data_IF_812857599998
#
_entry.id   IF_812857599998
#
_cell.length_a   1.000
_cell.length_b   1.000
_cell.length_c   1.000
_cell.angle_alpha   90.00
_cell.angle_beta   90.00
_cell.angle_gamma   90.00
#
_symmetry.space_group_name_H-M   'P 1'
#
loop_
_entity.id
_entity.type
_entity.pdbx_description
1 polymer ?
#
# COMPACT_ATOMS: atom_id res chain seq x y z
N UNK A 1 -22.25 -21.43 4.78
CA UNK A 1 -21.00 -19.99 4.39
C UNK A 1 -20.64 -20.22 3.06
N UNK A 2 -20.74 -19.04 2.35
CA UNK A 2 -20.36 -19.27 1.10
C UNK A 2 -19.44 -20.08 0.31
N UNK A 3 -18.95 -20.53 -0.59
CA UNK A 3 -17.82 -21.18 -1.40
C UNK A 3 -17.56 -20.36 -2.56
N UNK A 4 -16.14 -20.10 -2.67
CA UNK A 4 -15.65 -19.77 -4.24
C UNK A 4 -16.14 -20.56 -5.30
N UNK A 5 -16.65 -19.26 -6.15
CA UNK A 5 -16.94 -19.56 -7.73
C UNK A 5 -15.91 -20.70 -8.02
N UNK A 6 -16.18 -21.71 -9.01
CA UNK A 6 -15.28 -22.45 -9.23
C UNK A 6 -14.27 -21.54 -10.59
N UNK A 7 -12.91 -21.99 -10.31
CA UNK A 7 -11.96 -21.25 -10.95
C UNK A 7 -10.77 -22.43 -11.71
N UNK A 8 -10.23 -22.07 -12.65
CA UNK A 8 -9.11 -23.00 -13.20
C UNK A 8 -7.40 -22.01 -11.87
N UNK A 9 -6.83 -23.12 -11.65
CA UNK A 9 -5.46 -22.37 -11.03
C UNK A 9 -4.33 -22.89 -12.36
N UNK A 10 -3.61 -22.42 -12.87
CA UNK A 10 -2.40 -22.00 -13.46
C UNK A 10 -1.07 -22.30 -12.16
N UNK A 11 -0.08 -23.09 -12.42
CA UNK A 11 1.26 -23.03 -11.62
C UNK A 11 1.80 -22.60 -12.53
N UNK A 12 2.62 -21.53 -12.30
CA UNK A 12 3.19 -20.77 -13.68
C UNK A 12 4.52 -21.17 -12.80
N UNK A 13 5.41 -21.63 -13.71
CA UNK A 13 6.80 -21.89 -13.10
C UNK A 13 8.27 -21.19 -13.35
N UNK A 14 7.97 -20.02 -14.11
CA UNK A 14 8.55 -18.60 -14.50
C UNK A 14 7.74 -17.49 -14.63
N UNK A 15 8.59 -16.37 -14.73
CA UNK A 15 7.70 -14.77 -14.75
C UNK A 15 7.06 -15.06 -15.87
N UNK A 16 7.93 -15.57 -17.17
CA UNK A 16 7.16 -15.45 -18.65
C UNK A 16 6.21 -16.50 -18.47
N UNK A 17 5.85 -17.69 -18.54
CA UNK A 17 4.73 -18.23 -18.03
C UNK A 17 3.57 -17.76 -17.24
N UNK A 18 4.24 -17.14 -15.99
CA UNK A 18 2.86 -16.14 -15.51
C UNK A 18 2.13 -15.17 -16.16
N UNK A 19 3.43 -14.30 -16.96
CA UNK A 19 3.04 -13.62 -17.49
C UNK A 19 2.27 -13.68 -18.93
N UNK A 20 2.59 -14.57 -19.60
CA UNK A 20 1.50 -15.38 -20.45
C UNK A 20 -0.01 -15.74 -19.87
N UNK A 21 0.15 -16.66 -19.19
CA UNK A 21 -1.09 -16.89 -18.50
C UNK A 21 -1.82 -15.81 -18.27
N UNK A 22 -1.50 -14.81 -17.85
CA UNK A 22 -2.66 -13.53 -16.98
C UNK A 22 -2.75 -12.24 -18.48
N UNK A 23 -2.37 -12.82 -19.44
CA UNK A 23 -2.77 -12.36 -20.82
C UNK A 23 -4.56 -12.98 -21.06
N UNK A 24 -4.68 -14.12 -20.57
CA UNK A 24 -6.23 -14.59 -20.84
C UNK A 24 -7.13 -13.66 -19.38
N UNK A 25 -8.36 -13.54 -20.67
CA UNK A 25 -9.41 -12.43 -19.50
C UNK A 25 -9.76 -13.38 -18.08
N UNK A 26 -10.19 -12.22 -17.58
CA UNK A 26 -10.55 -13.06 -15.88
C UNK A 26 -9.42 -13.30 -15.41
N UNK A 27 -8.11 -13.35 -15.65
CA UNK A 27 -7.06 -13.80 -15.03
C UNK A 27 -6.32 -12.97 -14.18
N UNK A 28 -6.11 -13.55 -12.35
CA UNK A 28 -5.96 -12.78 -11.66
C UNK A 28 -4.11 -13.77 -11.39
N UNK A 29 -3.54 -12.46 -10.71
CA UNK A 29 -1.90 -13.50 -10.26
C UNK A 29 -2.38 -13.83 -8.71
N UNK A 30 -2.00 -14.70 -8.53
CA UNK A 30 -1.98 -15.54 -6.57
C UNK A 30 -0.92 -15.29 -6.48
N UNK A 31 -0.54 -14.97 -5.34
CA UNK A 31 0.55 -14.66 -4.17
C UNK A 31 0.02 -15.15 -3.20
N UNK A 32 0.10 -14.57 -1.94
CA UNK A 32 -0.54 -14.77 -0.41
C UNK A 32 -1.71 -15.44 -0.10
N UNK A 33 -2.52 -14.60 -0.92
CA UNK A 33 -4.24 -14.80 -1.29
C UNK A 33 -4.51 -14.01 0.26
N UNK A 34 -4.07 -13.63 0.39
CA UNK A 34 -4.57 -13.03 1.96
C UNK A 34 -5.82 -11.66 1.27
N UNK A 35 -5.66 -11.43 0.33
CA UNK A 35 -6.96 -10.29 0.04
C UNK A 35 -8.15 -10.93 -1.12
N UNK A 36 -7.41 -11.44 -2.10
CA UNK A 36 -7.58 -12.04 -3.44
C UNK A 36 -8.86 -13.02 -2.69
N UNK A 37 -8.25 -14.06 -2.15
CA UNK A 37 -9.38 -15.19 -1.55
C UNK A 37 -10.72 -14.67 -0.74
N UNK A 38 -10.56 -13.10 -0.10
CA UNK A 38 -11.68 -13.01 0.49
C UNK A 38 -12.59 -12.17 -0.57
N UNK A 39 -12.13 -11.40 -1.91
CA UNK A 39 -12.33 -10.57 -2.72
C UNK A 39 -13.52 -12.10 -3.33
N UNK A 40 -13.06 -12.76 -3.43
CA UNK A 40 -13.61 -14.19 -4.54
C UNK A 40 -14.81 -14.70 -3.24
N UNK A 41 -14.37 -15.06 -2.45
CA UNK A 41 -15.32 -15.89 -1.56
C UNK A 41 -16.51 -14.80 -0.93
N UNK A 42 -16.30 -13.08 -0.97
CA UNK A 42 -17.64 -12.09 -0.65
C UNK A 42 -18.11 -11.93 -1.96
N UNK A 43 -18.03 -12.51 -3.25
CA UNK A 43 -18.27 -12.10 -4.33
C UNK A 43 -18.24 -10.11 -4.47
N UNK A 44 -17.15 -10.10 -4.25
CA UNK A 44 -16.99 -8.51 -4.15
C UNK A 44 -17.03 -7.80 -5.49
N UNK A 45 -16.76 -8.67 -6.59
CA UNK A 45 -16.52 -7.97 -7.91
C UNK A 45 -17.97 -8.49 -8.67
N UNK A 46 -18.72 -7.84 -9.79
CA UNK A 46 -19.25 -8.20 -10.80
C UNK A 46 -18.67 -9.18 -11.51
N UNK A 47 -19.97 -10.31 -11.46
CA UNK A 47 -19.35 -11.57 -12.91
C UNK A 47 -18.45 -11.47 -13.73
N UNK A 48 -18.49 -9.78 -14.52
CA UNK A 48 -17.93 -10.11 -15.56
C UNK A 48 -16.57 -9.32 -14.94
N UNK A 49 -15.85 -8.69 -13.84
CA UNK A 49 -14.51 -9.09 -13.59
C UNK A 49 -14.21 -10.18 -12.57
N UNK A 50 -15.19 -11.10 -12.14
CA UNK A 50 -15.14 -12.04 -11.38
C UNK A 50 -13.86 -12.60 -11.80
N UNK A 51 -12.78 -13.39 -10.94
CA UNK A 51 -11.48 -14.26 -11.57
C UNK A 51 -12.03 -15.56 -11.73
N UNK A 52 -11.74 -16.33 -12.93
CA UNK A 52 -12.13 -17.36 -13.49
C UNK A 52 -10.74 -18.48 -13.30
N UNK A 53 -9.48 -17.41 -13.66
CA UNK A 53 -8.16 -18.45 -13.90
C UNK A 53 -7.13 -17.47 -12.69
N UNK A 54 -6.44 -18.39 -11.80
CA UNK A 54 -5.65 -17.85 -11.04
C UNK A 54 -4.47 -18.06 -10.67
N UNK A 55 -3.71 -17.53 -11.96
CA UNK A 55 -1.77 -17.71 -11.75
C UNK A 55 -1.52 -17.81 -10.62
N UNK A 56 -1.05 -18.62 -9.93
CA UNK A 56 -0.34 -19.28 -9.13
C UNK A 56 0.98 -18.88 -8.92
N UNK A 57 1.69 -17.40 -8.25
CA UNK A 57 2.97 -17.15 -8.34
C UNK A 57 4.21 -17.97 -7.35
N UNK A 58 3.85 -18.52 -6.51
CA UNK A 58 4.32 -19.22 -5.15
C UNK A 58 5.40 -20.61 -5.90
N UNK A 59 5.02 -21.03 -7.00
CA UNK A 59 5.31 -22.08 -8.01
C UNK A 59 6.72 -21.39 -8.47
N UNK A 60 6.87 -19.83 -8.67
CA UNK A 60 7.89 -19.26 -8.93
C UNK A 60 9.17 -19.01 -8.09
N UNK A 61 8.72 -19.49 -6.56
CA UNK A 61 9.56 -19.20 -5.46
C UNK A 61 10.93 -20.64 -5.92
N UNK A 62 12.04 -20.15 -5.33
CA UNK A 62 12.86 -19.34 -4.82
C UNK A 62 13.06 -17.79 -4.94
N UNK A 63 12.91 -17.71 -6.62
CA UNK A 63 13.68 -16.44 -6.96
C UNK A 63 12.98 -15.25 -7.15
N UNK A 64 11.62 -15.26 -6.46
CA UNK A 64 10.72 -14.40 -5.79
C UNK A 64 10.65 -13.78 -4.28
N UNK A 65 11.12 -14.90 -3.82
CA UNK A 65 11.61 -15.00 -1.98
C UNK A 65 12.62 -14.67 -1.43
N UNK A 66 13.37 -13.33 -1.52
CA UNK A 66 14.65 -12.98 -1.07
C UNK A 66 14.63 -11.87 -0.23
N UNK A 67 15.45 -11.40 0.54
CA UNK A 67 15.43 -10.30 1.26
C UNK A 67 17.19 -10.41 1.04
N UNK A 68 17.88 -9.32 0.19
CA UNK A 68 19.13 -9.20 0.27
C UNK A 68 19.87 -7.85 -0.39
N UNK A 69 20.99 -7.56 0.60
CA UNK A 69 21.60 -6.00 0.68
C UNK A 69 23.01 -6.43 -0.68
N UNK A 70 22.54 -5.28 -1.65
CA UNK A 70 23.59 -5.51 -2.47
C UNK A 70 23.64 -4.13 -3.47
N UNK A 71 24.71 -4.08 -3.81
CA UNK A 71 24.82 -2.85 -5.60
C UNK A 71 24.63 -1.32 -4.44
N UNK A 72 24.41 -1.41 -2.76
CA UNK A 72 23.86 0.15 -2.35
C UNK A 72 22.26 -0.22 -2.38
N UNK A 73 21.26 -1.43 -2.77
CA UNK A 73 20.16 -0.80 -2.59
C UNK A 73 19.74 -2.59 -2.02
N UNK A 74 19.01 -2.23 -0.90
CA UNK A 74 17.97 -3.27 -0.10
C UNK A 74 16.85 -3.86 -1.40
N UNK A 75 16.74 -5.04 -1.92
CA UNK A 75 16.44 -6.12 -3.04
C UNK A 75 15.71 -7.16 -2.11
N UNK A 76 14.29 -6.86 -2.48
CA UNK A 76 13.11 -7.16 -1.50
C UNK A 76 12.46 -8.34 -2.65
N UNK A 77 12.62 -9.48 -3.03
CA UNK A 77 11.51 -10.15 -3.94
C UNK A 77 10.02 -10.13 -3.33
N UNK A 78 8.94 -9.96 -4.70
CA UNK A 78 7.65 -9.18 -4.76
C UNK A 78 7.00 -10.56 -3.92
N UNK A 79 7.37 -11.78 -3.56
CA UNK A 79 6.49 -13.24 -2.93
C UNK A 79 7.44 -13.54 -1.25
N UNK A 80 8.22 -12.49 -0.93
CA UNK A 80 8.53 -12.37 0.54
C UNK A 80 7.17 -12.03 1.76
N UNK A 81 7.28 -13.16 2.55
CA UNK A 81 6.43 -12.32 3.03
C UNK A 81 6.58 -11.00 4.11
N UNK A 82 5.47 -10.43 4.54
CA UNK A 82 5.71 -9.59 5.45
C UNK A 82 6.13 -9.65 6.85
N UNK A 83 6.14 -11.04 7.40
CA UNK A 83 6.43 -11.47 8.75
C UNK A 83 8.57 -11.54 8.95
N UNK A 84 8.76 -12.12 7.52
CA UNK A 84 9.94 -12.48 6.91
C UNK A 84 11.03 -10.84 6.94
N UNK A 85 9.92 -10.00 6.49
CA UNK A 85 10.86 -8.18 6.35
C UNK A 85 10.28 -7.78 7.49
N UNK A 86 9.24 -8.10 8.51
CA UNK A 86 9.41 -7.10 9.93
C UNK A 86 10.61 -7.77 10.78
N UNK A 87 10.70 -9.69 10.59
CA UNK A 87 11.50 -9.98 11.27
C UNK A 87 13.35 -9.73 10.97
N UNK A 88 13.65 -9.26 9.26
CA UNK A 88 14.94 -9.41 9.16
C UNK A 88 15.53 -7.99 10.00
N UNK A 89 16.59 -8.55 10.23
CA UNK A 89 17.64 -7.73 10.81
C UNK A 89 18.22 -6.82 10.34
N UNK A 90 18.62 -6.93 8.76
CA UNK A 90 18.89 -6.51 7.55
C UNK A 90 18.56 -5.12 7.69
N UNK A 91 16.86 -5.37 7.69
CA UNK A 91 15.94 -4.66 6.95
C UNK A 91 15.88 -3.57 8.25
N UNK A 92 15.44 -3.84 9.44
CA UNK A 92 15.11 -3.47 10.68
C UNK A 92 16.62 -2.05 11.07
N UNK A 93 17.56 -3.15 10.67
CA UNK A 93 19.37 -1.77 11.03
C UNK A 93 19.60 -0.21 9.97
N UNK A 94 18.48 -0.55 9.04
CA UNK A 94 18.50 0.40 7.81
C UNK A 94 17.27 1.09 6.94
N UNK A 95 16.67 0.51 7.14
CA UNK A 95 15.40 0.58 7.01
C UNK A 95 13.83 0.82 7.91
N UNK A 96 14.16 1.08 8.97
CA UNK A 96 13.35 1.04 10.12
C UNK A 96 11.96 0.80 9.57
N UNK A 97 11.44 2.38 9.14
CA UNK A 97 10.10 2.09 8.74
C UNK A 97 9.55 1.44 7.89
N UNK A 98 10.42 0.58 7.38
CA UNK A 98 9.81 -0.67 6.30
C UNK A 98 9.30 -1.99 6.88
N UNK A 99 10.43 -2.40 7.75
CA UNK A 99 10.58 -3.24 9.01
C UNK A 99 8.89 -3.16 10.04
N UNK A 100 9.03 -1.88 10.57
CA UNK A 100 8.32 -1.45 11.16
C UNK A 100 6.91 -1.54 10.68
N UNK A 101 6.68 -0.52 9.30
CA UNK A 101 5.20 -1.23 8.35
C UNK A 101 4.67 -2.46 8.31
N UNK A 102 5.95 -3.22 7.68
CA UNK A 102 5.45 -4.52 7.32
C UNK A 102 5.73 -5.63 9.02
N UNK A 103 5.44 -5.21 10.13
CA UNK A 103 5.17 -5.38 11.37
C UNK A 103 3.88 -4.96 11.86
N UNK A 104 2.93 -4.12 11.35
CA UNK A 104 2.32 -3.32 11.85
C UNK A 104 1.07 -3.65 10.86
N UNK A 105 1.64 -4.35 9.95
CA UNK A 105 0.55 -4.63 9.12
C UNK A 105 -0.27 -6.45 9.67
N UNK A 106 -1.99 -6.23 9.63
CA UNK A 106 -2.70 -7.24 10.01
C UNK A 106 -1.98 -7.68 11.09
N UNK A 107 -2.56 -9.26 11.36
CA UNK A 107 -1.98 -10.05 12.33
C UNK A 107 -0.60 -11.04 11.91
N UNK A 108 -0.30 -11.62 12.53
CA UNK A 108 0.89 -12.32 12.48
C UNK A 108 0.66 -13.74 11.52
N UNK A 109 -0.69 -14.67 11.85
CA UNK A 109 -0.98 -15.03 10.67
C UNK A 109 -1.24 -14.86 9.15
N UNK A 110 -1.74 -13.39 8.96
CA UNK A 110 -1.88 -12.83 8.01
C UNK A 110 -0.52 -12.28 7.65
N UNK A 111 0.30 -12.19 8.01
CA UNK A 111 1.84 -11.85 7.63
C UNK A 111 2.69 -12.83 7.07
N UNK A 112 2.41 -14.31 7.76
CA UNK A 112 3.35 -15.41 7.31
C UNK A 112 2.39 -15.91 6.46
N UNK A 113 1.35 -15.22 5.56
CA UNK A 113 1.19 -15.78 4.12
C UNK A 113 1.18 -14.78 3.43
N UNK A 114 0.53 -13.36 3.53
CA UNK A 114 0.59 -11.99 2.78
C UNK A 114 2.62 -11.57 2.49
N UNK A 115 2.31 -11.33 1.18
CA UNK A 115 3.70 -11.19 0.46
C UNK A 115 3.78 -9.58 0.24
N UNK A 116 4.85 -9.40 0.01
CA UNK A 116 4.96 -7.28 0.40
C UNK A 116 4.57 -7.17 -1.65
N UNK A 117 4.60 -7.95 -2.38
CA UNK A 117 3.84 -8.01 -3.70
C UNK A 117 2.46 -7.61 -3.56
N UNK A 118 1.88 -8.68 -2.67
CA UNK A 118 0.54 -8.82 -2.77
C UNK A 118 -0.19 -7.77 -2.11
N UNK A 119 0.61 -7.00 -0.82
CA UNK A 119 0.17 -5.88 0.11
C UNK A 119 0.10 -4.92 -0.77
N UNK A 120 1.13 -4.29 -1.34
CA UNK A 120 1.44 -3.25 -2.57
C UNK A 120 0.16 -3.11 -3.44
N UNK A 121 0.03 -4.40 -3.92
CA UNK A 121 -1.32 -4.42 -5.15
C UNK A 121 -2.89 -5.06 -4.99
N UNK A 122 -3.13 -4.55 -3.27
CA UNK A 122 -4.26 -5.27 -2.74
C UNK A 122 -5.16 -4.13 -3.40
N UNK A 123 -6.48 -4.64 -2.98
CA UNK A 123 -7.94 -3.64 -3.53
C UNK A 123 -8.09 -3.23 -2.12
N UNK A 124 -8.80 -1.73 -2.93
CA UNK A 124 -9.35 -0.62 -1.68
C UNK A 124 -9.97 -1.05 -0.52
N UNK A 125 -10.14 -0.45 0.69
CA UNK A 125 -10.89 -0.87 1.86
C UNK A 125 -12.10 -0.12 1.76
N UNK A 126 -12.88 0.11 0.94
CA UNK A 126 -14.04 0.86 1.01
C UNK A 126 -15.57 -0.29 1.94
N UNK A 127 -16.13 0.61 2.48
CA UNK A 127 -17.44 -0.39 2.60
C UNK A 127 -18.33 -0.36 1.81
N UNK A 128 -18.47 0.09 0.74
CA UNK A 128 -19.33 -0.15 -0.73
C UNK A 128 -19.04 -0.89 -1.28
N UNK A 129 -17.32 -0.90 -1.47
CA UNK A 129 -16.49 -1.92 -2.84
C UNK A 129 -16.72 -3.00 -2.33
N UNK A 130 -16.42 -3.08 -0.69
CA UNK A 130 -16.01 -4.55 -0.24
C UNK A 130 -17.32 -4.99 0.65
N UNK A 131 -18.20 -4.59 0.58
CA UNK A 131 -19.66 -5.60 0.43
C UNK A 131 -20.25 -6.45 -0.25
N UNK A 132 -20.31 -7.56 0.57
CA UNK A 132 -20.08 -8.43 -0.49
C UNK A 132 -21.61 -8.73 -0.97
N UNK A 133 -21.67 -9.53 -2.39
CA UNK A 133 -22.92 -9.97 -3.23
C UNK A 133 -23.20 -8.94 -4.31
N UNK A 134 -21.58 -8.11 -4.70
CA UNK A 134 -21.66 -7.10 -5.51
C UNK A 134 -23.10 -6.08 -4.94
N UNK A 135 -23.51 -5.69 -3.57
CA UNK A 135 -24.57 -4.77 -3.63
C UNK A 135 -24.51 -3.73 -4.20
N UNK A 136 -23.15 -3.27 -4.50
CA UNK A 136 -22.93 -1.47 -4.09
C UNK A 136 -22.45 -1.60 -6.07
N UNK A 137 -23.04 -1.42 -7.14
CA UNK A 137 -22.42 -1.37 -8.18
C UNK A 137 -21.61 0.54 -8.59
N UNK A 138 -20.32 0.12 -7.46
CA UNK A 138 -19.60 1.38 -7.23
C UNK A 138 -18.54 2.08 -8.74
N UNK A 139 -18.10 2.94 -9.04
CA UNK A 139 -17.07 3.30 -10.02
C UNK A 139 -16.14 2.45 -10.38
N UNK A 140 -15.72 1.63 -9.37
CA UNK A 140 -14.48 0.46 -9.50
C UNK A 140 -15.47 -1.25 -9.60
N UNK A 141 -16.67 -0.92 -9.79
CA UNK A 141 -17.30 -1.79 -9.85
C UNK A 141 -17.92 -1.67 -11.73
N UNK A 142 -17.58 -0.63 -12.48
CA UNK A 142 -17.90 -0.23 -13.10
C UNK A 142 -19.08 0.63 -13.63
N UNK A 143 -19.91 1.06 -12.36
CA UNK A 143 -20.90 1.99 -12.16
C UNK A 143 -20.36 3.59 -12.41
N UNK A 144 -21.63 4.17 -12.53
CA UNK A 144 -21.48 5.72 -12.00
C UNK A 144 -21.23 6.56 -10.69
N UNK A 145 -21.62 6.25 -9.60
CA UNK A 145 -21.77 6.24 -8.85
C UNK A 145 -20.77 5.94 -7.70
N UNK A 146 -20.03 7.46 -6.67
CA UNK A 146 -19.04 6.56 -5.55
C UNK A 146 -20.17 6.69 -4.68
N UNK A 147 -20.62 5.98 -3.81
CA UNK A 147 -21.36 5.94 -2.41
C UNK A 147 -21.03 6.75 -1.49
N UNK A 148 -19.77 6.89 -1.21
CA UNK A 148 -18.99 7.27 0.09
C UNK A 148 -19.16 9.10 -0.29
N UNK A 149 -19.16 9.60 -1.39
CA UNK A 149 -19.78 10.94 -1.49
C UNK A 149 -20.72 11.44 -0.43
N UNK A 150 -21.92 10.77 -0.42
CA UNK A 150 -23.28 11.12 0.47
C UNK A 150 -23.65 10.17 1.23
N UNK A 151 -22.83 8.88 1.53
CA UNK A 151 -23.11 8.28 2.35
C UNK A 151 -22.14 8.08 3.80
N UNK A 152 -21.97 6.58 4.54
CA UNK A 152 -21.20 6.52 5.13
C UNK A 152 -19.63 7.20 4.80
N UNK A 153 -18.71 7.94 4.89
CA UNK A 153 -17.56 8.10 4.37
C UNK A 153 -16.44 8.69 5.50
N UNK A 154 -16.65 8.37 6.90
CA UNK A 154 -15.71 8.58 8.34
C UNK A 154 -14.20 8.10 7.87
N UNK A 155 -14.10 7.04 7.22
CA UNK A 155 -12.48 6.39 6.96
C UNK A 155 -12.09 6.78 5.46
N UNK A 156 -12.92 7.99 4.61
CA UNK A 156 -12.66 7.79 3.02
C UNK A 156 -11.78 8.88 3.03
N UNK A 157 -10.65 9.48 1.99
CA UNK A 157 -10.36 10.33 1.73
C UNK A 157 -10.63 11.43 2.12
N UNK A 158 -9.21 12.49 2.64
CA UNK A 158 -9.51 13.80 2.28
C UNK A 158 -8.41 14.77 1.89
N UNK A 159 -8.44 14.12 0.49
CA UNK A 159 -7.80 14.60 -0.29
C UNK A 159 -8.36 14.80 -1.77
N UNK A 160 -9.62 14.73 -1.57
CA UNK A 160 -10.54 14.45 -2.91
C UNK A 160 -10.59 12.76 -3.36
N UNK A 161 -10.59 12.74 -5.11
CA UNK A 161 -10.85 11.46 -5.29
C UNK A 161 -10.29 11.09 -6.59
N UNK A 162 -10.12 9.92 -7.26
CA UNK A 162 -9.25 9.90 -8.09
C UNK A 162 -10.63 9.22 -8.97
N UNK A 163 -10.79 9.44 -10.13
CA UNK A 163 -12.21 8.88 -11.08
C UNK A 163 -12.80 8.93 -10.14
N UNK A 164 -13.62 9.96 -9.71
CA UNK A 164 -14.57 10.13 -8.85
C UNK A 164 -14.68 9.18 -7.53
N UNK A 165 -13.36 7.75 -7.32
CA UNK A 165 -13.70 7.33 -6.33
C UNK A 165 -12.92 7.78 -4.75
N UNK A 166 -13.88 7.67 -3.55
CA UNK A 166 -13.26 8.49 -2.58
C UNK A 166 -12.60 7.42 -1.59
N UNK A 167 -12.02 6.19 -2.22
CA UNK A 167 -11.50 5.12 -1.32
C UNK A 167 -10.35 5.72 -1.03
N UNK A 168 -9.57 4.84 0.31
CA UNK A 168 -8.14 5.11 0.55
C UNK A 168 -7.31 3.82 -0.11
N UNK A 169 -6.11 4.58 -0.12
CA UNK A 169 -4.97 3.02 -0.24
C UNK A 169 -5.07 2.33 1.29
N UNK A 170 -5.05 1.22 1.17
CA UNK A 170 -5.20 0.28 2.73
C UNK A 170 -3.87 -0.04 2.86
N UNK A 171 -2.65 0.04 2.31
CA UNK A 171 -1.18 -0.72 2.28
C UNK A 171 -0.46 -0.22 3.28
N UNK A 172 0.02 -0.73 4.53
CA UNK A 172 0.83 -0.12 5.62
C UNK A 172 2.30 -0.14 5.28
N UNK A 173 3.07 -0.66 4.06
CA UNK A 173 4.00 -1.05 3.38
C UNK A 173 4.29 0.69 2.07
N UNK A 174 3.03 1.14 1.97
CA UNK A 174 3.48 1.95 0.71
C UNK A 174 3.86 3.09 1.25
N UNK A 175 3.34 4.14 2.19
CA UNK A 175 4.23 5.21 2.39
C UNK A 175 5.40 5.23 2.66
N UNK A 176 6.15 3.72 3.59
CA UNK A 176 7.31 3.27 3.78
C UNK A 176 8.11 3.56 2.42
N UNK A 177 7.68 2.89 1.73
CA UNK A 177 8.22 2.74 0.33
C UNK A 177 8.41 3.85 -0.31
N UNK A 178 7.28 4.94 -0.11
CA UNK A 178 7.69 5.90 -1.13
C UNK A 178 8.68 6.92 0.00
N UNK A 179 8.64 7.00 1.30
CA UNK A 179 9.61 7.69 1.75
C UNK A 179 11.09 7.32 1.93
N UNK A 180 10.64 5.75 1.66
CA UNK A 180 12.52 5.13 1.76
C UNK A 180 12.68 5.61 -0.13
N UNK A 181 12.14 6.20 -0.77
CA UNK A 181 12.47 6.32 -2.19
C UNK A 181 12.64 5.06 -2.98
N UNK A 182 12.07 4.15 -2.38
CA UNK A 182 11.79 2.65 -3.65
C UNK A 182 11.65 3.12 -4.94
N UNK A 183 11.95 1.91 -5.71
CA UNK A 183 11.36 1.12 -6.80
C UNK A 183 10.82 -0.06 -7.02
N UNK A 184 9.61 0.00 -7.54
CA UNK A 184 8.81 -1.44 -8.07
C UNK A 184 9.62 -1.71 -9.38
N UNK A 185 10.10 -3.25 -9.20
CA UNK A 185 10.55 -3.52 -10.60
C UNK A 185 9.91 -4.68 -10.81
N UNK A 186 8.94 -4.03 -12.00
CA UNK A 186 7.76 -5.60 -12.73
C UNK A 186 8.55 -6.42 -13.72
N UNK A 187 7.68 -7.08 -14.17
CA UNK A 187 7.88 -8.21 -15.76
C UNK A 187 8.32 -7.30 -16.97
N UNK A 188 8.07 -5.95 -16.82
CA UNK A 188 8.29 -5.28 -17.74
C UNK A 188 8.91 -3.96 -17.53
N UNK A 189 8.79 -3.45 -16.48
CA UNK A 189 9.80 -1.75 -16.27
C UNK A 189 9.97 -1.93 -14.69
N UNK A 190 10.88 -0.46 -14.56
CA UNK A 190 10.87 -0.18 -13.17
C UNK A 190 9.97 0.85 -13.11
N UNK A 191 9.23 0.98 -11.69
CA UNK A 191 8.74 2.35 -11.47
C UNK A 191 8.99 2.84 -10.21
N UNK A 192 9.06 3.96 -10.27
CA UNK A 192 9.12 4.82 -8.48
C UNK A 192 8.10 4.60 -8.11
N UNK A 193 8.07 3.99 -6.61
CA UNK A 193 6.56 3.60 -5.84
C UNK A 193 6.20 4.85 -5.37
N UNK A 194 6.32 6.31 -5.40
CA UNK A 194 5.61 7.45 -5.71
C UNK A 194 4.09 6.92 -6.97
N UNK A 195 4.69 6.27 -8.04
CA UNK A 195 4.23 6.73 -9.43
C UNK A 195 3.63 5.38 -9.28
N UNK A 196 3.71 4.45 -8.54
CA UNK A 196 3.07 3.15 -8.74
C UNK A 196 1.65 2.96 -8.37
N UNK A 197 0.71 3.37 -7.45
CA UNK A 197 -0.09 3.37 -7.26
C UNK A 197 -1.39 4.60 -8.21
N UNK A 198 -2.39 4.27 -8.62
CA UNK A 198 -3.31 4.74 -9.17
C UNK A 198 -4.63 4.17 -8.77
N UNK A 199 -5.53 4.94 -9.29
CA UNK A 199 -7.30 3.87 -9.58
C UNK A 199 -7.66 3.34 -10.93
N UNK A 200 -6.72 2.71 -11.07
CA UNK A 200 -7.44 1.61 -12.21
C UNK A 200 -8.26 0.52 -11.84
N UNK A 201 -9.62 0.50 -12.49
CA UNK A 201 -10.34 -0.27 -11.97
C UNK A 201 -10.68 -1.62 -12.32
N UNK A 202 -11.03 -2.52 -11.57
CA UNK A 202 -10.87 -2.57 -10.23
C UNK A 202 -9.69 -2.38 -9.53
N UNK A 203 -8.50 -2.19 -9.94
CA UNK A 203 -7.23 -2.29 -9.91
C UNK A 203 -6.75 -1.05 -8.95
N UNK A 204 -5.93 -0.53 -8.13
CA UNK A 204 -5.15 0.49 -7.67
C UNK A 204 -4.03 0.71 -8.18
N UNK A 205 -3.41 -0.06 -8.88
CA UNK A 205 -1.88 0.57 -9.53
C UNK A 205 -1.89 0.35 -10.51
N UNK A 206 -0.53 0.64 -11.52
CA UNK A 206 -0.47 1.35 -12.81
C UNK A 206 -0.22 -0.22 -13.38
N UNK A 207 -0.14 -0.94 -12.67
CA UNK A 207 -0.02 -2.80 -13.76
C UNK A 207 -1.00 -2.67 -14.65
N UNK A 208 0.06 -3.48 -15.84
CA UNK A 208 -0.85 -3.44 -16.88
C UNK A 208 -1.78 -5.18 -16.78
N UNK A 209 -2.40 -5.90 -17.36
CA UNK A 209 -2.85 -6.95 -17.04
C UNK A 209 -2.34 -8.09 -17.06
N UNK A 210 -0.85 -8.12 -17.67
CA UNK A 210 0.10 -9.24 -17.51
C UNK A 210 1.10 -8.91 -17.02
N UNK A 211 1.30 -7.66 -15.91
CA UNK A 211 2.44 -7.59 -15.93
C UNK A 211 2.40 -7.74 -13.90
N UNK A 212 3.43 -8.18 -13.72
CA UNK A 212 3.32 -8.78 -12.44
C UNK A 212 5.07 -7.82 -11.61
N UNK A 213 4.72 -7.84 -10.03
CA UNK A 213 5.93 -7.39 -9.50
C UNK A 213 7.24 -8.56 -9.08
N UNK A 214 8.46 -8.03 -9.89
CA UNK A 214 8.87 -8.96 -9.45
C UNK A 214 10.07 -8.78 -7.73
N UNK A 215 10.56 -7.76 -7.88
CA UNK A 215 11.01 -7.16 -6.53
C UNK A 215 10.69 -5.55 -6.35
N UNK A 216 11.29 -5.50 -5.15
CA UNK A 216 11.30 -3.95 -4.63
C UNK A 216 12.36 -3.22 -3.95
N UNK A 217 13.40 -2.59 -4.93
CA UNK A 217 14.14 -2.18 -4.64
C UNK A 217 14.39 -0.90 -3.59
N UNK A 218 15.43 -1.11 -2.64
CA UNK A 218 14.91 0.36 -1.98
C UNK A 218 16.89 0.70 -1.39
N UNK A 219 16.90 2.44 -1.67
CA UNK A 219 18.15 2.44 -1.37
C UNK A 219 18.74 2.41 -0.09
N UNK A 220 20.08 2.09 0.20
CA UNK A 220 20.73 2.20 1.05
C UNK A 220 20.06 3.58 1.49
N UNK A 221 19.99 4.24 2.68
CA UNK A 221 19.76 5.43 2.84
C UNK A 221 21.06 5.90 3.65
N UNK A 222 21.86 7.24 3.11
CA UNK A 222 22.75 8.60 2.89
C UNK A 222 23.05 8.48 4.91
N UNK A 223 23.86 8.46 4.88
CA UNK A 223 24.63 8.56 6.27
C UNK A 223 23.91 9.61 7.35
N UNK A 224 23.27 9.67 8.42
CA UNK A 224 22.40 10.41 9.27
C UNK A 224 21.23 10.08 8.93
N UNK A 225 20.54 9.73 7.85
CA UNK A 225 19.08 9.89 7.45
C UNK A 225 18.68 8.34 8.29
N UNK A 226 17.29 8.83 9.11
CA UNK A 226 16.40 7.55 10.10
C UNK A 226 15.15 7.87 8.96
N UNK A 227 14.73 6.37 9.50
CA UNK A 227 13.14 6.56 9.35
C UNK A 227 12.47 5.84 10.04
N UNK A 228 11.60 6.61 10.48
CA UNK A 228 10.03 5.58 10.94
C UNK A 228 8.94 5.47 10.31
N UNK A 229 7.66 4.60 10.98
CA UNK A 229 6.66 4.65 10.62
C UNK A 229 5.59 4.78 12.00
N UNK A 230 4.70 5.15 11.78
CA UNK A 230 3.26 5.65 12.63
C UNK A 230 2.08 5.06 11.77
N UNK A 231 1.27 4.19 12.53
CA UNK A 231 0.24 4.08 12.66
C UNK A 231 -1.05 4.38 13.66
N UNK A 232 -2.21 5.12 13.09
CA UNK A 232 -3.68 5.16 14.10
C UNK A 232 -4.20 4.55 13.19
N UNK A 233 -4.91 3.65 14.11
CA UNK A 233 -6.20 1.55 14.07
C UNK A 233 -6.92 2.40 15.11
N UNK A 234 -7.98 1.67 15.11
CA UNK A 234 -8.82 1.50 15.96
C UNK A 234 -8.20 0.52 17.58
N UNK A 235 -7.77 -0.33 16.77
CA UNK A 235 -7.03 -1.30 17.48
C UNK A 235 -5.57 -1.52 17.21
N UNK A 236 -4.63 -1.66 17.93
CA UNK A 236 -2.92 -2.01 18.03
C UNK A 236 -2.83 -3.38 16.83
N UNK A 237 -3.65 -3.70 16.65
CA UNK A 237 -3.67 -4.84 15.91
C UNK A 237 -4.64 -5.69 15.24
N UNK A 238 -4.26 -5.89 13.79
CA UNK A 238 -4.95 -6.68 13.21
C UNK A 238 -6.17 -5.70 11.97
N UNK A 239 -6.19 -4.21 12.71
CA UNK A 239 -7.29 -3.28 11.71
C UNK A 239 -5.89 -2.96 10.45
N UNK A 240 -6.91 -2.32 9.41
CA UNK A 240 -6.62 -1.39 8.55
C UNK A 240 -6.12 -0.42 8.95
N UNK A 241 -5.29 1.09 8.91
CA UNK A 241 -4.59 2.23 9.15
C UNK A 241 -6.33 2.91 8.76
N UNK A 242 -6.41 3.81 9.66
CA UNK A 242 -7.00 4.85 9.66
C UNK A 242 -6.66 6.19 9.27
N UNK A 243 -5.21 6.32 9.61
CA UNK A 243 -4.21 6.94 8.73
C UNK A 243 -2.82 6.01 9.71
N UNK A 244 -1.80 6.06 8.20
CA UNK A 244 -0.71 5.90 8.67
C UNK A 244 0.47 7.08 7.93
N UNK A 245 1.79 6.95 8.71
CA UNK A 245 2.69 8.17 8.04
C UNK A 245 4.14 7.25 8.02
N UNK A 246 4.98 7.69 7.24
CA UNK A 246 6.22 7.04 7.01
C UNK A 246 6.94 8.76 6.70
N UNK A 247 7.99 8.48 7.15
CA UNK A 247 9.09 9.54 7.12
C UNK A 247 10.62 9.00 7.37
N UNK A 248 11.58 9.71 6.58
CA UNK A 248 12.82 9.46 6.09
C UNK A 248 13.81 11.04 6.12
N UNK A 249 14.49 11.16 7.30
CA UNK A 249 15.15 12.62 7.68
C UNK A 249 16.22 12.72 8.03
N UNK A 250 17.13 13.30 7.47
CA UNK A 250 18.38 13.50 8.09
C UNK A 250 19.17 13.86 6.65
N UNK A 251 20.97 13.51 6.98
CA UNK A 251 21.51 14.12 5.27
C UNK A 251 20.91 15.53 4.79
N UNK A 252 20.35 16.45 5.69
CA UNK A 252 19.72 17.40 4.73
C UNK A 252 18.37 17.04 4.03
N UNK A 253 17.90 16.45 4.04
CA UNK A 253 16.57 15.85 3.38
C UNK A 253 15.47 15.09 3.88
N UNK A 254 14.24 15.25 3.81
CA UNK A 254 13.33 15.20 4.50
C UNK A 254 12.19 14.66 3.44
N UNK A 255 11.59 13.67 3.62
CA UNK A 255 11.01 12.54 2.83
C UNK A 255 9.65 12.38 3.58
N UNK A 256 8.39 12.66 3.58
CA UNK A 256 7.47 12.45 3.77
C UNK A 256 6.17 12.19 3.49
N UNK A 257 5.36 10.67 3.99
CA UNK A 257 4.72 10.17 2.91
C UNK A 257 3.11 9.78 4.55
N UNK A 258 2.07 10.29 3.91
CA UNK A 258 0.96 9.84 4.22
C UNK A 258 0.16 8.56 3.74
N UNK A 259 -0.71 7.90 4.57
CA UNK A 259 -1.38 7.20 3.62
C UNK A 259 -2.49 7.01 4.08
N UNK A 260 -3.50 6.29 4.01
CA UNK A 260 -5.66 6.00 4.23
C UNK A 260 -5.77 7.50 4.04
N UNK A 261 -5.25 8.22 3.37
CA UNK A 261 -5.89 9.38 3.67
C UNK A 261 -6.36 9.83 1.93
N UNK A 262 -5.90 9.23 1.12
CA UNK A 262 -5.96 9.38 -0.68
C UNK A 262 -6.08 8.00 -0.79
N UNK A 263 -6.17 8.43 -2.13
CA UNK A 263 -6.58 6.89 -3.54
C UNK A 263 -5.38 6.07 -3.34
N UNK A 264 -3.76 7.03 -2.93
CA UNK A 264 -2.55 6.39 -3.02
C UNK A 264 -2.20 7.27 -2.24
N UNK A 265 -1.11 6.65 -1.75
CA UNK A 265 0.23 6.96 -0.85
C UNK A 265 0.07 8.64 -1.22
N UNK A 266 0.28 9.50 -0.04
CA UNK A 266 0.33 10.93 -0.16
C UNK A 266 1.69 11.52 0.22
N UNK A 267 2.80 12.08 -0.86
CA UNK A 267 3.78 12.35 -0.55
C UNK A 267 3.34 13.99 -0.04
N UNK A 268 3.32 14.54 1.32
CA UNK A 268 3.31 15.43 2.21
C UNK A 268 4.48 16.20 2.15
N UNK A 269 4.84 17.32 0.34
CA UNK A 269 5.60 17.71 -0.13
C UNK A 269 6.06 18.91 0.79
N UNK A 270 4.71 19.87 1.41
CA UNK A 270 4.64 20.79 1.84
C UNK A 270 5.10 20.68 3.22
N UNK A 271 5.30 19.44 4.00
CA UNK A 271 5.73 18.97 5.25
C UNK A 271 7.35 18.64 4.88
N UNK A 272 7.61 18.32 3.58
CA UNK A 272 9.37 18.60 3.50
C UNK A 272 9.71 19.56 3.31
N UNK A 273 9.10 20.20 2.94
CA UNK A 273 9.91 21.83 3.16
C UNK A 273 9.70 22.55 3.68
N UNK A 274 8.58 22.71 5.00
CA UNK A 274 8.33 23.36 6.02
C UNK A 274 10.01 22.52 6.74
N UNK A 275 9.99 21.18 6.53
CA UNK A 275 11.34 20.93 7.47
C UNK A 275 12.99 21.28 6.81
N UNK A 276 13.14 21.43 5.68
CA UNK A 276 14.12 21.40 4.86
C UNK A 276 14.91 22.65 6.23
N UNK A 277 16.11 22.29 6.32
CA UNK A 277 17.11 23.13 6.63
C UNK A 277 16.72 22.74 8.91
N UNK A 278 15.54 22.57 8.48
CA UNK A 278 15.16 22.82 10.17
C UNK A 278 15.96 21.28 10.80
N UNK A 279 16.44 21.66 12.25
CA UNK A 279 16.64 20.45 13.02
C UNK A 279 15.21 19.38 13.25
N UNK A 280 15.15 18.57 14.09
CA UNK A 280 14.14 18.03 14.57
C UNK A 280 13.85 18.19 16.01
N UNK A 281 12.64 19.01 16.21
CA UNK A 281 12.10 19.04 17.34
C UNK A 281 10.07 19.25 17.72
N UNK A 282 9.67 19.70 18.56
CA UNK A 282 8.52 19.77 18.60
C UNK A 282 7.88 20.74 17.71
N UNK A 283 8.53 21.90 17.67
CA UNK A 283 7.68 22.81 16.79
C UNK A 283 8.05 22.80 15.55
N UNK A 284 9.03 22.37 14.83
CA UNK A 284 9.37 21.79 13.63
C UNK A 284 8.60 20.96 12.94
N UNK A 285 8.19 20.12 13.64
CA UNK A 285 7.08 18.57 13.76
C UNK A 285 6.06 19.11 13.25
N UNK A 286 5.50 19.85 14.53
CA UNK A 286 4.34 20.78 14.46
C UNK A 286 4.19 21.41 12.94
N UNK A 287 4.90 22.62 12.91
CA UNK A 287 4.38 23.12 11.85
C UNK A 287 4.37 22.24 10.59
N UNK A 288 5.24 21.24 10.18
CA UNK A 288 5.25 20.22 9.06
C UNK A 288 3.82 19.72 9.03
N UNK A 289 3.55 19.02 10.33
CA UNK A 289 2.09 18.36 10.67
C UNK A 289 0.84 19.46 9.80
N UNK A 290 1.10 20.24 10.34
CA UNK A 290 -0.18 21.52 9.54
C UNK A 290 0.27 21.52 8.34
N UNK A 291 1.79 21.81 7.74
CA UNK A 291 1.92 22.15 6.48
C UNK A 291 1.31 21.02 5.57
N UNK A 292 1.50 19.83 5.85
CA UNK A 292 1.32 18.40 5.21
C UNK A 292 -0.75 18.22 4.84
N UNK A 293 -1.25 18.99 5.80
CA UNK A 293 -2.47 18.68 5.34
C UNK A 293 -3.41 20.12 4.81
N UNK A 294 -2.59 20.94 4.28
CA UNK A 294 -2.98 22.17 3.59
C UNK A 294 -3.47 21.68 2.21
N UNK A 295 -5.03 22.42 1.82
CA UNK A 295 -5.56 21.86 0.87
C UNK A 295 -6.28 20.57 1.24
N UNK A 296 -6.54 19.85 2.30
CA UNK A 296 -7.30 18.95 2.70
C UNK A 296 -8.66 18.83 2.28
N UNK A 297 -9.34 18.46 1.70
CA UNK A 297 -10.79 18.88 1.31
C UNK A 297 -11.99 17.21 1.74
N UNK A 298 -12.07 17.55 2.97
CA UNK A 298 -12.87 16.65 3.92
C UNK A 298 -14.10 16.04 3.31
N UNK A 299 -14.71 15.14 3.11
CA UNK A 299 -16.15 14.87 3.36
C UNK A 299 -17.21 14.93 4.46
N UNK A 300 -18.30 14.92 4.33
CA UNK A 300 -19.08 15.35 5.71
C UNK A 300 -18.78 14.66 6.90
N UNK A 301 -18.46 13.61 6.98
CA UNK A 301 -18.11 12.96 8.04
C UNK A 301 -16.68 12.74 8.57
N UNK A 302 -15.71 12.85 7.76
CA UNK A 302 -14.27 12.86 7.91
C UNK A 302 -13.19 13.79 7.85
N UNK A 303 -13.96 15.12 8.35
CA UNK A 303 -13.42 16.57 8.95
C UNK A 303 -12.18 16.34 10.17
N UNK A 304 -12.14 15.28 11.17
CA UNK A 304 -11.72 15.01 12.25
C UNK A 304 -10.57 14.70 11.57
N UNK A 305 -10.51 13.81 10.56
CA UNK A 305 -9.22 12.81 10.13
C UNK A 305 -7.93 14.09 9.92
N UNK A 306 -8.49 15.40 8.82
CA UNK A 306 -7.66 16.43 8.98
C UNK A 306 -6.29 16.84 9.89
N UNK A 307 -6.84 16.62 11.49
CA UNK A 307 -5.99 16.99 12.47
C UNK A 307 -5.62 16.11 12.94
N UNK A 308 -6.05 14.76 12.38
CA UNK A 308 -5.40 13.01 12.85
C UNK A 308 -3.92 13.68 12.12
N UNK A 309 -4.43 13.61 11.02
CA UNK A 309 -3.16 13.41 9.86
C UNK A 309 -2.26 14.12 10.59
N UNK A 310 -2.00 15.51 10.29
CA UNK A 310 -1.03 16.72 10.91
C UNK A 310 -0.33 15.41 12.38
N UNK A 311 -1.16 15.17 12.97
CA UNK A 311 -0.81 14.87 14.29
C UNK A 311 0.34 13.36 14.02
N UNK A 312 0.04 12.43 13.19
CA UNK A 312 0.46 11.62 12.29
C UNK A 312 1.83 12.15 11.91
N UNK A 313 2.21 12.82 10.97
CA UNK A 313 3.51 13.81 10.33
C UNK A 313 4.44 13.85 11.26
N UNK A 314 3.60 14.76 12.44
CA UNK A 314 4.65 15.49 13.68
C UNK A 314 5.35 14.15 14.48
N UNK A 315 4.44 13.12 14.60
CA UNK A 315 4.85 11.49 15.42
C UNK A 315 5.93 11.18 14.67
N UNK A 316 5.88 10.63 13.31
CA UNK A 316 6.45 10.01 12.06
C UNK A 316 7.52 10.92 12.45
N UNK A 317 8.01 12.30 12.01
CA UNK A 317 9.45 13.16 12.43
C UNK A 317 9.88 13.28 13.53
N UNK A 318 9.19 13.20 14.88
CA UNK A 318 10.07 13.46 16.23
C UNK A 318 10.06 11.81 16.68
N UNK A 319 10.02 10.64 16.03
CA UNK A 319 10.29 9.15 15.46
C UNK A 319 11.54 8.74 14.69
N UNK A 320 11.94 9.91 14.62
CA UNK A 320 13.22 10.01 13.44
C UNK A 320 14.61 10.89 14.19
N UNK A 321 14.04 11.66 15.20
CA UNK A 321 15.05 12.40 16.11
C UNK A 321 16.08 11.20 16.80
#
# INVERSE_FOLDING_TARGET
>A
MKTVKKFTRVNAKSVEEAVSALRAANTWALAGGTDLVGTMRFEILPNAMYPQILVNLKTIAPTLDFIKEEKGMLRIGALTRLEDIAKSSVVKSQWAALSEAAHRTASPHIREMGTIGGNICQLNRCWYFRLHDCRFLCVRKGGKTCFAMAGENRYHSIFGGVSACMAVNPSDTAPALVALNAKIVTSSRTINAEEFWSVKIPRSTVLENDEIVREIQVPVPSSGVKSAFVKFALRSSIDFPIINCASAIGGGTARICLNAVFNKPYRATKAEEAMAGKTIDVASAQAAGAAAVTGARALKMNKWKIQVAAGMVKKAILACS
#
